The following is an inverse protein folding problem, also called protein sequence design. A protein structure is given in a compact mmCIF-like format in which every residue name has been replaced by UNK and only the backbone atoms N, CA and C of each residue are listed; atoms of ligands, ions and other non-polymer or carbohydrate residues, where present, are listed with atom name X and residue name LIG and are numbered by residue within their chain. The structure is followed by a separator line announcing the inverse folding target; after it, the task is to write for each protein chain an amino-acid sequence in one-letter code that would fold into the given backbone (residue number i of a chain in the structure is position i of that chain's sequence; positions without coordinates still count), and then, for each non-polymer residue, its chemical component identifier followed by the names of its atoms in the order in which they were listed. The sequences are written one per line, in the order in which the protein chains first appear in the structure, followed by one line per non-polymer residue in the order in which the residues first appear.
data_IF_967779706254
#
_entry.id   IF_967779706254
#
_cell.length_a   1.000
_cell.length_b   1.000
_cell.length_c   1.000
_cell.angle_alpha   90.00
_cell.angle_beta   90.00
_cell.angle_gamma   90.00
#
_symmetry.space_group_name_H-M   'P 1'
#
loop_
_entity.id
_entity.type
_entity.pdbx_description
1 polymer ?
#
# COMPACT_ATOMS: atom_id res chain seq x y z
N UNK A 1 16.64 31.44 -7.09
CA UNK A 1 17.29 30.02 -6.80
C UNK A 1 18.18 29.00 -7.39
N UNK A 2 18.93 28.66 -6.71
CA UNK A 2 20.03 27.85 -7.13
C UNK A 2 18.93 26.42 -7.69
N UNK A 3 19.47 25.53 -9.13
CA UNK A 3 18.66 24.21 -9.53
C UNK A 3 18.64 23.31 -8.68
N UNK A 4 19.51 23.34 -7.85
CA UNK A 4 19.16 22.12 -6.64
C UNK A 4 18.18 22.78 -5.87
N UNK A 5 18.04 24.02 -5.26
CA UNK A 5 17.35 24.31 -4.18
C UNK A 5 15.44 23.55 -4.85
N UNK A 6 15.49 24.39 -5.74
CA UNK A 6 14.21 24.01 -6.15
C UNK A 6 13.84 22.54 -6.26
N UNK A 7 14.39 21.68 -7.31
CA UNK A 7 14.20 20.16 -7.08
C UNK A 7 14.39 19.91 -5.77
N UNK A 8 14.98 19.66 -4.44
CA UNK A 8 15.14 19.81 -3.50
C UNK A 8 13.73 19.80 -2.43
N UNK A 9 13.19 21.03 -2.78
CA UNK A 9 11.41 21.35 -2.58
C UNK A 9 10.40 20.39 -3.05
N UNK A 10 10.72 20.11 -4.64
CA UNK A 10 10.07 19.27 -4.83
C UNK A 10 10.14 17.66 -4.45
N UNK A 11 11.23 17.57 -4.69
CA UNK A 11 11.38 16.28 -3.98
C UNK A 11 10.86 16.29 -2.33
N UNK A 12 10.94 17.34 -1.55
CA UNK A 12 10.37 17.37 -0.58
C UNK A 12 8.76 17.46 -0.40
N UNK A 13 8.14 17.97 -1.07
CA UNK A 13 6.74 17.98 -1.79
C UNK A 13 6.44 17.01 -2.28
N UNK A 14 7.04 16.04 -2.85
CA UNK A 14 6.53 14.60 -3.18
C UNK A 14 6.30 13.88 -1.98
N UNK A 15 7.54 13.77 -1.16
CA UNK A 15 7.64 13.04 0.31
C UNK A 15 6.47 13.48 1.16
N UNK A 16 6.30 14.56 1.18
CA UNK A 16 5.11 15.12 2.22
C UNK A 16 3.65 14.44 1.41
N UNK A 17 3.41 14.18 0.28
CA UNK A 17 1.96 14.00 -0.04
C UNK A 17 2.15 12.47 0.41
N UNK A 18 3.04 11.20 0.32
CA UNK A 18 3.26 10.44 0.92
C UNK A 18 3.01 10.18 3.07
N UNK A 19 3.19 10.86 3.48
CA UNK A 19 2.61 11.40 4.98
C UNK A 19 1.26 11.28 4.77
N UNK A 20 0.74 11.54 3.77
CA UNK A 20 -1.12 11.13 4.11
C UNK A 20 -1.51 10.32 3.48
N UNK A 21 -0.73 9.89 2.34
CA UNK A 21 -1.23 8.14 1.88
C UNK A 21 -1.33 7.43 2.67
N UNK A 22 -0.09 7.67 3.17
CA UNK A 22 0.66 6.24 3.43
C UNK A 22 -0.14 5.86 5.02
N UNK A 23 0.03 6.72 6.31
CA UNK A 23 -0.91 6.27 7.00
C UNK A 23 -2.57 6.26 7.54
N UNK A 24 -2.73 6.89 6.32
CA UNK A 24 -4.57 6.47 5.92
C UNK A 24 -4.72 4.69 5.51
N UNK A 25 -4.04 4.31 4.51
CA UNK A 25 -4.02 2.96 4.07
C UNK A 25 -3.19 2.04 5.67
N UNK A 26 -1.93 2.60 5.85
CA UNK A 26 -1.45 1.27 6.93
C UNK A 26 -2.14 1.67 8.22
N UNK A 27 -2.24 2.85 8.38
CA UNK A 27 -2.93 3.05 10.14
C UNK A 27 -4.16 2.98 10.35
N UNK A 28 -5.02 4.33 10.00
CA UNK A 28 -6.04 5.00 9.76
C UNK A 28 -7.36 3.26 9.52
N UNK A 29 -7.35 2.96 8.42
CA UNK A 29 -8.21 2.03 7.56
C UNK A 29 -8.10 0.65 8.56
N UNK A 30 -7.02 0.36 8.75
CA UNK A 30 -6.52 -1.45 9.50
C UNK A 30 -7.19 -1.07 10.93
N UNK A 31 -7.00 0.23 11.79
CA UNK A 31 -7.21 0.71 13.03
C UNK A 31 -8.60 0.59 12.78
N UNK A 32 -9.57 0.99 12.02
CA UNK A 32 -11.46 1.14 12.72
C UNK A 32 -11.85 0.14 11.52
N UNK A 33 -11.21 -0.83 10.51
CA UNK A 33 -12.18 -1.87 10.03
C UNK A 33 -11.89 -2.72 10.45
N UNK A 34 -10.87 -3.73 11.31
CA UNK A 34 -10.11 -4.86 11.52
C UNK A 34 -10.68 -5.05 12.93
N UNK A 35 -11.28 -5.92 13.14
CA UNK A 35 -11.41 -6.33 14.52
C UNK A 35 -10.48 -7.80 15.04
N UNK A 36 -9.50 -7.64 15.62
CA UNK A 36 -8.69 -8.90 16.07
C UNK A 36 -9.20 -9.86 16.28
N UNK A 37 -8.89 -10.84 15.49
CA UNK A 37 -9.42 -12.48 16.27
C UNK A 37 -10.97 -12.67 15.84
N UNK A 38 -11.91 -11.68 15.23
CA UNK A 38 -12.66 -11.92 14.64
C UNK A 38 -13.27 -11.99 13.20
N UNK A 39 -12.96 -12.47 12.55
CA UNK A 39 -12.68 -12.46 10.78
C UNK A 39 -14.99 -12.01 10.51
N UNK A 40 -15.85 -12.66 11.06
CA UNK A 40 -17.08 -12.01 10.92
C UNK A 40 -17.19 -10.69 11.13
N UNK A 41 -16.72 -9.97 12.30
CA UNK A 41 -17.01 -8.70 12.73
C UNK A 41 -16.11 -7.87 11.59
N UNK A 42 -14.68 -7.98 11.52
CA UNK A 42 -14.16 -7.53 10.17
C UNK A 42 -14.95 -7.33 8.71
N UNK A 43 -15.35 -8.69 8.26
CA UNK A 43 -16.41 -8.40 7.15
C UNK A 43 -17.17 -7.78 7.31
N UNK A 44 -17.84 -7.74 8.39
CA UNK A 44 -19.32 -6.98 7.95
C UNK A 44 -18.69 -5.63 8.44
N UNK A 45 -17.70 -5.29 9.35
CA UNK A 45 -17.18 -3.46 9.52
C UNK A 45 -16.74 -2.64 7.96
N UNK A 46 -16.08 -3.78 7.22
CA UNK A 46 -15.40 -3.47 5.66
C UNK A 46 -16.57 -3.34 4.95
N UNK A 47 -17.67 -4.31 4.86
CA UNK A 47 -18.70 -3.90 4.09
C UNK A 47 -19.60 -2.94 4.37
N UNK A 48 -19.98 -2.64 5.69
CA UNK A 48 -20.59 -1.35 6.24
C UNK A 48 -19.99 -0.09 5.83
N UNK A 49 -18.44 -0.68 5.40
CA UNK A 49 -17.57 0.61 5.56
C UNK A 49 -16.94 1.13 3.76
N UNK A 50 -17.15 0.20 3.09
CA UNK A 50 -16.66 -0.32 2.10
C UNK A 50 -15.78 1.02 0.63
N UNK A 51 -16.49 1.88 0.92
CA UNK A 51 -15.76 2.96 0.23
C UNK A 51 -14.29 3.87 1.15
N UNK A 52 -14.56 3.61 2.27
CA UNK A 52 -13.41 3.83 2.97
C UNK A 52 -11.96 2.22 2.74
N UNK A 53 -12.58 1.32 2.57
CA UNK A 53 -12.22 -0.06 2.31
C UNK A 53 -11.38 0.19 0.70
N UNK A 54 -12.12 0.72 -0.42
CA UNK A 54 -11.63 1.10 -1.62
C UNK A 54 -10.80 2.41 -1.73
N UNK A 55 -10.67 3.25 -1.33
CA UNK A 55 -9.99 4.29 -0.83
C UNK A 55 -9.01 4.14 -0.08
N UNK A 56 -8.79 3.30 0.79
CA UNK A 56 -7.37 2.99 0.98
C UNK A 56 -6.86 1.77 0.15
N UNK A 57 -6.94 0.95 -0.34
CA UNK A 57 -6.78 0.74 -1.30
C UNK A 57 -6.44 1.43 -3.11
N UNK A 58 -6.95 2.23 -3.34
CA UNK A 58 -6.45 3.50 -3.90
C UNK A 58 -5.34 4.22 -3.82
N UNK A 59 -5.07 4.28 -2.41
CA UNK A 59 -4.17 5.01 -1.53
C UNK A 59 -2.73 4.41 -1.73
N UNK A 60 -3.05 3.13 -1.22
CA UNK A 60 -1.78 1.86 -1.85
C UNK A 60 -1.11 2.29 -3.23
N UNK A 61 -2.07 1.92 -4.01
CA UNK A 61 -1.95 2.07 -5.53
C UNK A 61 -1.33 2.75 -5.71
N UNK A 62 -1.68 4.81 -5.61
CA UNK A 62 -1.18 5.85 -5.58
C UNK A 62 0.07 6.02 -5.01
N UNK A 63 -0.14 5.79 -3.71
CA UNK A 63 1.83 5.86 -2.99
C UNK A 63 2.22 4.94 -3.61
N UNK A 64 2.22 3.81 -4.09
CA UNK A 64 3.54 3.41 -5.05
C UNK A 64 4.02 4.32 -5.99
N UNK A 65 3.27 5.24 -6.61
CA UNK A 65 3.45 5.84 -7.88
C UNK A 65 3.88 6.77 -7.23
N UNK A 66 3.53 7.54 -6.20
CA UNK A 66 3.95 8.47 -5.34
C UNK A 66 5.75 8.28 -5.10
N UNK A 67 6.11 7.13 -4.54
CA UNK A 67 7.35 6.56 -3.96
C UNK A 67 8.02 6.43 -5.60
N UNK A 68 7.64 6.13 -6.56
CA UNK A 68 8.63 5.74 -7.77
C UNK A 68 9.02 7.50 -8.02
N UNK A 69 8.02 8.01 -8.45
CA UNK A 69 8.15 9.69 -8.51
C UNK A 69 8.70 10.20 -7.52
N UNK A 70 9.27 9.80 -6.14
CA UNK A 70 10.33 10.15 -5.00
C UNK A 70 11.38 9.75 -5.58
N UNK A 71 11.75 8.77 -5.48
CA UNK A 71 13.06 7.75 -5.98
C UNK A 71 13.68 8.44 -7.15
N UNK A 72 13.01 8.65 -7.85
CA UNK A 72 13.32 9.72 -9.42
C UNK A 72 14.15 10.81 -9.09
N UNK A 73 12.95 11.85 -8.25
CA UNK A 73 13.37 13.22 -7.40
C UNK A 73 14.58 13.00 -6.86
N UNK A 74 14.74 12.10 -5.47
CA UNK A 74 15.82 11.91 -5.24
C UNK A 74 17.29 11.65 -6.16
N UNK A 75 17.25 10.65 -6.68
CA UNK A 75 18.30 10.05 -7.71
C UNK A 75 18.77 11.61 -8.55
N UNK A 76 18.41 12.51 -8.96
CA UNK A 76 18.37 13.51 -9.67
C UNK A 76 19.15 14.32 -8.54
N UNK A 77 18.97 14.68 -7.17
CA UNK A 77 19.61 14.97 -6.14
C UNK A 77 20.62 14.30 -5.99
N UNK A 78 20.97 13.17 -5.52
CA UNK A 78 22.08 12.43 -5.18
C UNK A 78 23.24 12.17 -6.03
N UNK A 79 22.76 11.89 -7.22
CA UNK A 79 23.36 11.69 -8.60
C UNK A 79 24.75 12.63 -8.66
N UNK A 80 24.52 13.77 -8.14
CA UNK A 80 25.69 14.58 -8.28
C UNK A 80 26.90 14.11 -6.66
N UNK A 81 26.36 13.32 -5.85
CA UNK A 81 27.25 13.09 -4.97
C UNK A 81 28.08 11.69 -5.59
N UNK A 82 26.75 10.03 -5.38
CA UNK A 82 27.55 9.55 -5.90
C UNK A 82 26.13 8.77 -7.40
N UNK A 83 26.74 8.19 -8.08
CA UNK A 83 25.50 7.90 -9.34
C UNK A 83 25.37 6.67 -9.03
N UNK A 84 26.63 5.70 -8.17
CA UNK A 84 26.09 4.04 -8.35
C UNK A 84 24.89 3.97 -7.00
N UNK A 85 25.38 4.62 -5.81
CA UNK A 85 24.24 4.66 -4.63
C UNK A 85 23.08 4.96 -4.71
N UNK A 86 22.86 5.82 -5.78
CA UNK A 86 21.95 7.00 -6.09
C UNK A 86 20.81 5.98 -7.04
N UNK A 87 21.47 5.17 -7.94
CA UNK A 87 20.76 4.28 -9.03
C UNK A 87 20.43 2.88 -8.09
N UNK A 88 21.32 2.33 -7.06
CA UNK A 88 20.60 1.43 -5.78
C UNK A 88 19.51 1.88 -5.66
N UNK A 89 19.23 3.03 -5.28
CA UNK A 89 18.30 3.05 -4.14
C UNK A 89 16.95 3.34 -5.41
N UNK A 90 17.41 3.63 -6.47
CA UNK A 90 15.91 3.75 -7.71
C UNK A 90 15.81 2.19 -7.84
N UNK A 91 16.76 1.22 -8.15
CA UNK A 91 16.22 -0.23 -8.10
C UNK A 91 15.71 -0.87 -7.12
N UNK A 92 16.12 -0.56 -5.92
CA UNK A 92 14.93 -0.92 -4.67
C UNK A 92 13.91 -0.61 -4.61
N UNK A 93 13.19 0.56 -4.79
CA UNK A 93 12.14 1.81 -4.39
C UNK A 93 11.35 0.72 -6.01
N UNK A 94 11.34 0.19 -7.17
CA UNK A 94 11.28 -0.19 -8.10
C UNK A 94 10.80 -1.23 -8.08
N UNK A 95 11.63 -2.23 -7.20
CA UNK A 95 11.11 -3.85 -6.95
C UNK A 95 10.06 -3.27 -5.72
N UNK A 96 10.05 -2.70 -4.50
CA UNK A 96 9.18 -2.41 -3.61
C UNK A 96 8.01 -1.97 -4.17
N UNK A 97 7.88 -0.91 -4.96
CA UNK A 97 6.53 -0.76 -5.62
C UNK A 97 5.88 -1.49 -6.51
N UNK A 98 6.58 -2.54 -7.47
CA UNK A 98 6.49 -3.83 -8.17
C UNK A 98 5.76 -4.55 -6.60
N UNK A 99 6.23 -5.29 -5.53
CA UNK A 99 6.14 -5.81 -4.68
C UNK A 99 4.68 -5.24 -3.83
N UNK A 100 4.91 -4.06 -3.85
CA UNK A 100 3.64 -2.79 -2.96
C UNK A 100 2.16 -2.98 -4.25
N UNK A 101 2.37 -2.90 -5.67
CA UNK A 101 1.03 -3.14 -6.19
C UNK A 101 0.78 -4.45 -6.64
N UNK A 102 1.42 -5.75 -6.13
CA UNK A 102 0.97 -6.85 -6.48
C UNK A 102 0.56 -7.19 -4.97
N UNK A 103 0.61 -6.57 -3.79
CA UNK A 103 0.59 -6.51 -2.72
C UNK A 103 -1.29 -6.30 -2.18
N UNK A 104 -1.27 -5.09 -2.92
CA UNK A 104 -2.73 -4.43 -3.18
C UNK A 104 -3.87 -5.81 -3.61
N UNK A 105 -3.50 -6.67 -4.50
CA UNK A 105 -4.32 -7.66 -4.96
C UNK A 105 -5.21 -8.46 -3.79
N UNK A 106 -4.35 -8.47 -2.71
CA UNK A 106 -4.91 -9.10 -1.48
C UNK A 106 -5.65 -8.19 -0.48
N UNK A 107 -5.58 -7.02 -0.53
CA UNK A 107 -7.02 -6.38 0.06
C UNK A 107 -7.92 -6.73 -1.58
N UNK A 108 -7.80 -6.77 -2.32
CA UNK A 108 -8.75 -6.73 -3.43
C UNK A 108 -9.43 -7.90 -3.36
N UNK A 109 -8.77 -9.10 -2.89
CA UNK A 109 -8.94 -10.19 -2.98
C UNK A 109 -10.32 -10.40 -1.56
N UNK A 110 -9.23 -10.01 -0.25
CA UNK A 110 -10.29 -10.03 0.65
C UNK A 110 -11.57 -9.36 0.61
N UNK A 111 -11.84 -8.07 -0.19
CA UNK A 111 -13.06 -7.36 -0.31
C UNK A 111 -13.82 -8.19 -1.59
N UNK A 112 -13.49 -9.12 -2.61
CA UNK A 112 -14.13 -10.14 -3.22
C UNK A 112 -14.92 -11.47 -2.65
N UNK A 113 -14.05 -11.78 -1.63
CA UNK A 113 -14.70 -12.59 -0.32
C UNK A 113 -15.79 -12.30 0.15
N UNK A 114 -15.55 -11.30 1.22
CA UNK A 114 -16.43 -10.53 1.79
C UNK A 114 -18.11 -10.36 0.80
N UNK A 115 -17.88 -9.69 0.09
CA UNK A 115 -18.91 -9.77 -0.86
C UNK A 115 -19.69 -11.10 -1.51
N UNK A 116 -19.05 -12.34 -1.66
CA UNK A 116 -19.38 -13.27 -1.62
C UNK A 116 -19.74 -13.21 -3.43
N UNK A 117 -18.90 -13.03 -4.29
CA UNK A 117 -19.52 -13.26 -5.88
C UNK A 117 -19.94 -14.59 -6.29
N UNK A 118 -20.81 -14.58 -7.13
CA UNK A 118 -21.58 -15.51 -7.97
C UNK A 118 -20.67 -17.28 -7.50
N UNK A 119 -19.27 -16.96 -8.06
CA UNK A 119 -17.98 -17.89 -8.60
C UNK A 119 -17.93 -18.85 -6.70
N UNK A 120 -18.13 -17.97 -6.00
CA UNK A 120 -18.05 -18.29 -4.57
C UNK A 120 -18.88 -19.12 -3.58
N UNK A 121 -20.20 -18.93 -4.43
CA UNK A 121 -21.25 -19.47 -3.88
C UNK A 121 -21.23 -21.23 -3.27
N UNK A 122 -20.05 -21.71 -3.30
CA UNK A 122 -19.50 -23.10 -2.91
C UNK A 122 -19.12 -22.61 -1.52
N UNK A 123 -18.87 -21.43 -0.96
CA UNK A 123 -18.56 -21.30 0.28
C UNK A 123 -19.17 -21.16 1.32
N UNK A 124 -19.58 -21.62 2.23
CA UNK A 124 -20.36 -20.50 3.53
C UNK A 124 -19.75 -18.84 3.92
N UNK A 125 -20.93 -18.10 4.26
CA UNK A 125 -20.30 -16.90 4.71
C UNK A 125 -18.86 -17.10 6.16
N UNK A 126 -19.20 -18.20 6.88
CA UNK A 126 -17.93 -18.40 7.41
C UNK A 126 -16.97 -18.73 6.99
N UNK A 127 -16.69 -19.39 6.48
CA UNK A 127 -15.49 -19.86 4.88
C UNK A 127 -15.45 -18.73 4.18
N UNK A 128 -15.62 -17.78 3.58
CA UNK A 128 -15.79 -16.75 3.06
C UNK A 128 -14.85 -15.50 4.41
N UNK A 129 -15.51 -15.42 5.25
CA UNK A 129 -14.95 -14.18 6.43
C UNK A 129 -14.06 -14.77 6.60
N UNK A 130 -13.40 -15.98 6.73
CA UNK A 130 -12.20 -16.55 7.29
C UNK A 130 -11.28 -16.55 6.21
N UNK A 131 -11.23 -16.81 5.25
CA UNK A 131 -10.75 -16.85 3.93
C UNK A 131 -10.37 -14.75 3.71
N UNK A 132 -11.36 -14.33 3.71
CA UNK A 132 -11.37 -12.73 3.24
C UNK A 132 -10.02 -12.25 4.44
N UNK A 133 -10.19 -12.73 5.64
CA UNK A 133 -9.06 -12.30 7.30
C UNK A 133 -7.88 -12.77 6.75
N UNK A 134 -7.72 -14.19 5.98
CA UNK A 134 -6.47 -14.53 5.54
C UNK A 134 -5.94 -13.54 4.51
N UNK A 135 -6.58 -12.93 3.34
CA UNK A 135 -6.07 -12.22 2.47
C UNK A 135 -5.63 -10.72 3.17
N UNK A 136 -6.47 -10.42 4.12
CA UNK A 136 -6.14 -8.66 4.87
C UNK A 136 -4.69 -8.86 6.00
N UNK A 137 -4.57 -10.48 6.30
CA UNK A 137 -3.29 -10.63 7.15
C UNK A 137 -2.24 -10.82 6.16
N UNK A 138 -2.21 -11.59 5.18
CA UNK A 138 -1.43 -12.02 3.63
C UNK A 138 -0.50 -10.19 3.42
N UNK A 139 -1.50 -8.99 3.08
CA UNK A 139 -1.50 -8.14 3.03
C UNK A 139 -0.49 -7.17 3.86
N UNK A 140 -0.63 -7.31 5.28
CA UNK A 140 0.19 -7.25 5.98
C UNK A 140 1.15 -7.88 6.26
N UNK A 141 1.70 -8.75 5.85
CA UNK A 141 2.37 -9.89 5.74
C UNK A 141 3.36 -8.89 4.45
N UNK A 142 2.54 -9.21 3.50
CA UNK A 142 3.43 -8.34 2.10
C UNK A 142 3.91 -7.12 2.45
N UNK A 143 3.25 -6.32 3.25
CA UNK A 143 3.74 -4.80 3.80
C UNK A 143 4.95 -5.04 4.31
N UNK A 144 5.55 -6.09 5.27
CA UNK A 144 6.97 -6.66 5.94
C UNK A 144 8.02 -6.79 4.72
N UNK A 145 7.54 -7.23 4.08
CA UNK A 145 8.30 -7.53 2.84
C UNK A 145 8.41 -6.36 1.67
N UNK A 146 7.63 -5.26 1.54
CA UNK A 146 7.99 -4.32 1.12
C UNK A 146 8.72 -3.43 1.63
N UNK A 147 8.60 -3.32 3.18
CA UNK A 147 9.23 -2.01 3.36
C UNK A 147 11.39 -2.84 3.28
N UNK A 148 11.36 -3.83 3.23
CA UNK A 148 12.71 -3.96 2.83
C UNK A 148 13.59 -3.55 1.99
N UNK A 149 13.03 -2.87 1.33
CA UNK A 149 13.24 -2.86 0.39
C UNK A 149 12.90 -0.83 -0.08
N UNK A 150 12.39 -0.10 0.85
CA UNK A 150 12.30 0.90 1.12
C UNK A 150 13.25 2.18 0.79
N UNK A 151 14.35 1.74 0.83
CA UNK A 151 16.15 2.21 0.38
C UNK A 151 16.64 2.22 1.61
#
# INVERSE_FOLDING_TARGET
MHPTVKAARIAGAIYASMVVTGPFSLIYVPNKLIVRGDAAATADNILAHETMFRLSILADLVGQVIFICLAIALYRLLSSVNKIWAALMVALVLVSAAVGFLNTLNNIGALTLFHGADFLAVFDKPQRDALGMLFVRLHSQGILIDEMFWG
#
